data_IF_960099044401
#
_entry.id   IF_960099044401
#
_cell.length_a   1.000
_cell.length_b   1.000
_cell.length_c   1.000
_cell.angle_alpha   90.00
_cell.angle_beta   90.00
_cell.angle_gamma   90.00
#
_symmetry.space_group_name_H-M   'P 1'
#
loop_
_entity.id
_entity.type
_entity.pdbx_description
1 polymer ?
#
# COMPACT_ATOMS: atom_id res chain seq x y z
N UNK A 1 11.36 5.76 28.50
CA UNK A 1 11.36 5.23 26.83
C UNK A 1 10.34 4.34 26.51
N UNK A 2 9.64 4.87 26.12
CA UNK A 2 7.82 4.47 25.45
C UNK A 2 8.27 4.65 24.37
N UNK A 3 7.97 3.37 23.54
CA UNK A 3 8.63 3.04 22.16
C UNK A 3 7.00 3.59 21.16
N UNK A 4 7.85 4.13 20.14
CA UNK A 4 7.24 4.66 18.80
C UNK A 4 6.00 4.08 17.80
N UNK A 5 4.86 3.92 18.21
CA UNK A 5 4.06 2.94 18.09
C UNK A 5 3.09 3.13 16.69
N UNK A 6 3.59 3.88 15.60
CA UNK A 6 2.96 4.55 14.36
C UNK A 6 3.13 3.57 13.59
N UNK A 7 4.04 2.39 13.01
CA UNK A 7 3.29 1.31 12.08
C UNK A 7 2.63 0.90 12.51
N UNK A 8 1.77 0.20 13.71
CA UNK A 8 1.11 -0.87 14.20
C UNK A 8 -0.29 -0.31 14.11
N UNK A 9 -1.13 0.61 13.40
CA UNK A 9 -2.03 0.97 13.46
C UNK A 9 -2.99 0.88 12.31
N UNK A 10 -2.64 0.05 11.57
CA UNK A 10 -3.25 -0.99 10.19
C UNK A 10 -3.43 -2.52 11.03
N UNK A 11 -3.30 -3.08 12.28
CA UNK A 11 -3.27 -4.53 12.56
C UNK A 11 -3.55 -4.19 13.99
N UNK A 12 -3.72 -3.33 14.62
CA UNK A 12 -3.20 -2.74 16.50
C UNK A 12 -5.08 -3.01 16.70
N UNK A 13 -5.74 -3.61 16.05
CA UNK A 13 -7.23 -4.13 16.26
C UNK A 13 -6.84 -5.71 17.00
N UNK A 14 -5.90 -6.31 16.81
CA UNK A 14 -5.94 -7.30 16.90
C UNK A 14 -5.61 -8.19 17.73
N UNK A 15 -4.24 -7.73 18.50
CA UNK A 15 -3.97 -8.08 20.08
C UNK A 15 -3.80 -7.48 20.84
N UNK A 16 -4.60 -7.08 21.53
CA UNK A 16 -4.96 -7.45 23.04
C UNK A 16 -5.59 -8.22 23.74
N UNK A 17 -5.74 -9.49 24.73
CA UNK A 17 -6.46 -9.77 25.54
C UNK A 17 -5.76 -10.25 26.53
N UNK A 18 -6.54 -9.86 28.01
CA UNK A 18 -7.57 -10.40 28.12
C UNK A 18 -8.72 -9.20 29.13
N UNK A 19 -9.31 -8.56 29.80
CA UNK A 19 -10.40 -8.33 30.97
C UNK A 19 -11.50 -8.69 30.23
N UNK A 20 -12.57 -9.78 31.00
CA UNK A 20 -14.15 -10.10 30.34
C UNK A 20 -14.50 -8.31 31.03
N UNK A 21 -14.58 -7.53 30.31
CA UNK A 21 -15.49 -5.93 30.28
C UNK A 21 -16.26 -6.56 28.72
N UNK A 22 -17.15 -6.58 29.33
CA UNK A 22 -18.32 -6.37 28.14
C UNK A 22 -18.17 -5.20 27.26
N UNK A 23 -17.51 -5.17 26.22
CA UNK A 23 -17.08 -4.09 25.37
C UNK A 23 -17.91 -3.56 25.27
N UNK A 24 -18.34 -2.87 25.34
CA UNK A 24 -19.54 -1.21 24.79
C UNK A 24 -19.16 -1.52 23.47
N UNK A 25 -20.51 -1.21 22.81
CA UNK A 25 -20.80 -0.81 21.39
C UNK A 25 -20.01 0.67 21.24
N UNK A 26 -18.75 0.40 20.13
CA UNK A 26 -18.29 1.67 19.67
C UNK A 26 -18.36 2.34 18.19
N UNK A 27 -18.23 3.54 17.96
CA UNK A 27 -18.26 4.32 16.61
C UNK A 27 -17.09 5.20 17.14
N UNK A 28 -15.88 5.50 16.50
CA UNK A 28 -14.98 6.23 16.64
C UNK A 28 -14.64 7.45 14.96
N UNK A 29 -14.67 8.39 14.94
CA UNK A 29 -14.33 8.91 14.09
C UNK A 29 -13.22 9.11 14.26
N UNK A 30 -12.22 9.08 12.96
CA UNK A 30 -10.46 9.17 12.93
C UNK A 30 -10.27 9.94 11.08
N UNK A 31 -9.42 10.35 11.16
CA UNK A 31 -8.76 10.93 10.61
C UNK A 31 -6.94 10.97 10.35
N UNK A 32 -6.32 11.75 8.98
CA UNK A 32 -5.20 11.83 8.62
C UNK A 32 -5.41 13.09 7.77
N UNK A 33 -4.60 14.34 8.29
CA UNK A 33 -4.14 15.78 7.15
C UNK A 33 -2.71 15.53 6.81
N UNK A 34 -2.34 15.19 5.42
CA UNK A 34 -1.13 15.42 4.97
C UNK A 34 -0.38 16.26 4.04
N UNK A 35 -0.16 17.77 4.00
CA UNK A 35 0.43 18.16 3.20
C UNK A 35 2.18 18.42 2.66
N UNK A 36 2.11 18.84 1.47
CA UNK A 36 3.50 18.42 1.60
C UNK A 36 4.47 19.78 0.21
N UNK A 37 5.23 20.28 0.72
CA UNK A 37 5.58 21.16 -0.60
C UNK A 37 6.77 20.13 -1.37
N UNK A 38 7.10 19.98 -2.81
CA UNK A 38 8.07 19.84 -3.68
C UNK A 38 8.66 20.41 -4.62
N UNK A 39 10.38 19.89 -4.78
CA UNK A 39 10.69 20.86 -5.91
C UNK A 39 10.97 19.13 -6.42
N UNK A 40 11.04 19.57 -8.13
CA UNK A 40 11.53 18.00 -8.87
C UNK A 40 11.83 18.92 -9.46
N UNK A 41 12.95 17.28 -10.33
CA UNK A 41 13.54 17.51 -11.46
C UNK A 41 13.46 16.65 -12.34
N UNK A 42 13.03 16.42 -13.51
CA UNK A 42 12.91 15.60 -14.43
C UNK A 42 13.91 15.65 -15.48
N UNK A 43 15.27 15.13 -15.47
CA UNK A 43 15.61 15.53 -16.36
C UNK A 43 16.09 17.06 -16.84
N UNK A 44 16.26 17.80 -16.36
CA UNK A 44 16.22 19.38 -16.43
C UNK A 44 15.04 19.85 -16.71
N UNK A 45 13.84 19.51 -16.65
CA UNK A 45 12.70 19.99 -16.09
C UNK A 45 12.68 20.06 -14.84
N UNK A 46 12.31 21.62 -14.22
CA UNK A 46 12.34 21.94 -12.85
C UNK A 46 10.93 22.33 -12.93
N UNK A 47 10.48 21.50 -11.55
CA UNK A 47 8.69 21.86 -11.17
C UNK A 47 8.65 21.61 -9.50
N UNK A 48 7.65 22.65 -9.32
CA UNK A 48 7.34 22.55 -7.74
C UNK A 48 6.38 22.81 -7.16
N UNK A 49 5.46 21.85 -6.45
CA UNK A 49 4.24 22.41 -5.74
C UNK A 49 3.98 21.86 -4.48
N UNK A 50 2.91 22.71 -4.14
CA UNK A 50 2.33 22.18 -2.83
C UNK A 50 1.14 20.87 -3.24
N UNK A 51 1.55 19.97 -2.19
CA UNK A 51 0.75 18.47 -2.40
C UNK A 51 0.09 17.74 -1.54
N UNK A 52 -1.14 16.81 -1.80
CA UNK A 52 -1.48 16.47 -0.23
C UNK A 52 -1.02 14.57 -0.22
N UNK A 53 -0.74 14.18 0.59
CA UNK A 53 -0.52 12.67 0.97
C UNK A 53 0.92 12.20 0.84
N UNK A 54 1.89 13.35 1.12
CA UNK A 54 3.66 12.58 1.31
C UNK A 54 3.87 11.99 2.10
N UNK A 55 3.87 11.69 3.23
CA UNK A 55 4.16 10.53 4.21
C UNK A 55 2.77 9.63 4.30
N UNK A 56 1.72 10.19 4.19
CA UNK A 56 0.31 9.30 3.96
C UNK A 56 -0.79 10.19 3.30
N UNK A 57 -1.73 9.31 2.59
CA UNK A 57 -2.64 9.93 1.65
C UNK A 57 -3.30 10.36 2.85
N UNK A 58 -3.80 11.68 2.84
CA UNK A 58 -5.21 12.30 3.79
C UNK A 58 -6.02 11.53 3.85
N UNK A 59 -6.88 11.25 4.79
CA UNK A 59 -8.20 10.82 5.01
C UNK A 59 -9.25 10.64 5.99
N UNK A 60 -9.82 10.80 5.97
CA UNK A 60 -11.03 10.56 6.99
C UNK A 60 -12.42 9.01 7.29
N UNK A 61 -12.60 8.76 8.13
CA UNK A 61 -13.43 7.70 8.63
C UNK A 61 -14.28 7.19 9.96
N UNK A 62 -14.97 6.07 9.45
CA UNK A 62 -15.60 5.65 10.71
C UNK A 62 -15.01 4.39 10.79
N UNK A 63 -15.21 4.04 12.12
CA UNK A 63 -14.89 2.54 12.37
C UNK A 63 -15.69 1.92 13.70
N UNK A 64 -16.02 0.32 13.61
CA UNK A 64 -17.22 0.55 15.03
C UNK A 64 -17.07 -1.30 15.39
N UNK A 65 -16.49 -1.48 16.39
CA UNK A 65 -17.20 -2.75 17.24
C UNK A 65 -18.63 -2.78 17.70
N UNK A 66 -19.46 -3.52 17.70
CA UNK A 66 -20.92 -4.49 18.29
C UNK A 66 -20.25 -5.77 19.23
N UNK A 67 -19.87 -5.79 20.44
CA UNK A 67 -20.30 -6.71 21.07
C UNK A 67 -21.80 -7.79 21.11
N UNK A 68 -21.34 -8.80 20.38
CA UNK A 68 -22.60 -10.03 19.76
C UNK A 68 -23.53 -10.47 20.73
N UNK A 69 -22.52 -10.91 22.25
CA UNK A 69 -22.44 -11.32 23.34
C UNK A 69 -22.76 -13.29 22.83
N UNK A 70 -22.26 -13.74 21.09
CA UNK A 70 -22.21 -14.91 21.30
C UNK A 70 -20.49 -15.44 21.21
N UNK A 71 -20.47 -16.66 21.08
CA UNK A 71 -19.36 -17.37 20.99
C UNK A 71 -18.13 -16.67 21.55
N UNK A 72 -18.50 -16.76 22.93
CA UNK A 72 -16.89 -15.97 23.86
C UNK A 72 -16.63 -14.79 23.47
N UNK A 73 -17.13 -13.48 22.97
CA UNK A 73 -16.70 -12.22 22.88
C UNK A 73 -16.35 -12.10 21.87
N UNK A 74 -17.30 -13.06 21.19
CA UNK A 74 -17.31 -12.07 19.39
C UNK A 74 -18.20 -10.84 18.68
N UNK A 75 -17.51 -10.07 18.03
CA UNK A 75 -17.96 -8.96 17.40
C UNK A 75 -18.67 -8.79 16.18
N UNK A 76 -19.73 -7.95 15.65
CA UNK A 76 -19.13 -7.42 14.67
C UNK A 76 -18.51 -5.80 14.39
N UNK A 77 -17.80 -5.84 13.79
CA UNK A 77 -16.93 -4.84 12.90
C UNK A 77 -16.72 -4.17 11.72
N UNK A 78 -16.52 -2.65 11.94
CA UNK A 78 -16.39 -2.41 10.63
C UNK A 78 -15.71 -1.17 10.46
N UNK A 79 -15.55 -0.85 8.95
CA UNK A 79 -14.53 0.40 8.48
C UNK A 79 -14.87 0.86 7.26
N UNK A 80 -15.19 1.82 7.43
CA UNK A 80 -15.79 3.01 6.08
C UNK A 80 -14.37 4.34 6.53
N UNK A 81 -13.94 4.52 4.94
CA UNK A 81 -12.80 5.16 4.73
C UNK A 81 -12.80 5.89 3.92
N UNK A 82 -12.75 7.32 3.60
CA UNK A 82 -12.74 8.33 2.61
C UNK A 82 -11.56 8.62 2.36
N UNK A 83 -10.85 8.83 1.30
CA UNK A 83 -9.58 9.78 0.95
C UNK A 83 -10.10 11.30 0.27
N UNK A 84 -8.98 12.14 0.66
CA UNK A 84 -9.23 13.23 0.38
C UNK A 84 -7.71 13.98 0.25
N UNK A 85 -8.25 15.06 -1.29
CA UNK A 85 -6.43 15.91 -1.07
C UNK A 85 -6.76 17.01 -0.53
N UNK A 86 -5.82 16.91 0.09
CA UNK A 86 -5.78 18.45 1.07
C UNK A 86 -5.24 19.53 0.71
N UNK A 87 -4.48 19.59 -0.77
CA UNK A 87 -4.12 20.95 -1.21
C UNK A 87 -5.20 21.79 -2.03
N UNK A 88 -6.42 20.83 -2.27
CA UNK A 88 -7.72 21.42 -3.40
C UNK A 88 -8.78 20.57 -2.73
N UNK A 89 -9.04 20.01 -2.24
CA UNK A 89 -10.25 19.05 -1.16
C UNK A 89 -10.84 18.30 -1.80
N UNK A 90 -10.12 17.91 -3.42
CA UNK A 90 -11.28 17.24 -4.13
C UNK A 90 -11.12 15.70 -3.17
N UNK A 91 -11.74 14.84 -3.46
CA UNK A 91 -11.92 13.19 -3.23
C UNK A 91 -10.02 13.07 -3.86
N UNK A 92 -9.58 11.77 -3.38
CA UNK A 92 -8.29 11.42 -3.78
C UNK A 92 -8.99 10.47 -4.67
N UNK A 93 -8.04 9.91 -6.19
CA UNK A 93 -8.71 9.63 -6.52
C UNK A 93 -7.58 8.38 -6.47
N UNK A 94 -8.17 6.89 -6.60
CA UNK A 94 -7.57 6.40 -6.71
C UNK A 94 -6.64 5.96 -8.10
N UNK A 95 -5.48 5.14 -8.38
CA UNK A 95 -5.02 4.90 -9.63
C UNK A 95 -6.19 4.34 -10.87
N UNK A 96 -7.07 3.93 -10.39
CA UNK A 96 -7.99 3.79 -11.64
C UNK A 96 -9.10 5.00 -12.07
N UNK A 97 -8.78 6.15 -11.34
CA UNK A 97 -9.19 7.25 -12.05
C UNK A 97 -10.72 7.54 -11.58
N UNK A 98 -11.05 6.34 -10.74
CA UNK A 98 -12.71 6.06 -10.39
C UNK A 98 -12.81 6.92 -9.58
N UNK A 99 -13.13 8.22 -9.66
CA UNK A 99 -13.99 9.52 -8.58
C UNK A 99 -15.58 9.52 -7.91
N UNK A 100 -15.91 8.12 -8.24
CA UNK A 100 -17.62 7.95 -7.87
C UNK A 100 -17.16 7.44 -6.40
N UNK A 101 -16.41 7.04 -5.76
CA UNK A 101 -16.72 6.39 -4.37
C UNK A 101 -16.54 7.15 -3.49
N UNK A 102 -17.59 7.06 -2.57
CA UNK A 102 -17.30 7.81 -1.09
C UNK A 102 -16.10 7.46 -0.46
N UNK A 103 -16.30 5.86 -0.03
CA UNK A 103 -15.33 5.28 0.83
C UNK A 103 -14.27 4.35 -0.21
N UNK A 104 -13.59 4.93 -1.06
CA UNK A 104 -12.63 4.24 -2.23
C UNK A 104 -11.43 3.63 -1.17
N UNK A 105 -10.94 3.98 0.08
CA UNK A 105 -9.93 3.31 0.98
C UNK A 105 -10.38 1.77 1.14
N UNK A 106 -11.49 2.41 2.25
CA UNK A 106 -12.11 1.02 2.98
C UNK A 106 -13.45 0.96 3.19
N UNK A 107 -14.22 0.06 2.72
CA UNK A 107 -15.49 -0.21 3.08
C UNK A 107 -16.09 -1.61 3.17
N UNK A 108 -16.02 -1.98 4.51
CA UNK A 108 -16.11 -3.26 4.92
C UNK A 108 -16.61 -3.54 5.93
N UNK A 109 -17.49 -4.50 6.09
CA UNK A 109 -18.28 -4.96 7.44
C UNK A 109 -17.86 -6.35 7.94
N UNK A 110 -17.63 -6.85 9.27
CA UNK A 110 -16.91 -8.32 9.40
C UNK A 110 -17.31 -8.44 10.62
N UNK A 111 -17.28 -9.64 11.10
CA UNK A 111 -17.46 -10.66 12.39
C UNK A 111 -16.05 -10.99 12.63
N UNK A 112 -15.54 -10.48 14.56
CA UNK A 112 -14.36 -11.22 14.48
C UNK A 112 -14.79 -11.84 15.85
N UNK A 113 -13.85 -12.82 15.98
CA UNK A 113 -14.21 -13.78 17.53
C UNK A 113 -12.33 -13.83 18.23
N UNK A 114 -12.33 -14.13 19.31
CA UNK A 114 -10.63 -14.60 19.54
C UNK A 114 -10.53 -15.95 19.29
N UNK A 115 -11.81 -16.72 18.92
CA UNK A 115 -11.30 -18.18 18.56
C UNK A 115 -10.99 -18.12 17.18
N UNK A 116 -11.87 -18.39 15.86
CA UNK A 116 -11.75 -17.90 14.72
C UNK A 116 -10.78 -17.12 14.24
N UNK A 117 -10.45 -15.51 14.85
CA UNK A 117 -10.13 -14.48 14.08
C UNK A 117 -11.45 -13.79 13.59
N UNK A 118 -10.76 -13.18 12.10
CA UNK A 118 -11.96 -11.91 11.26
C UNK A 118 -12.11 -12.58 10.36
N UNK A 119 -13.36 -12.45 9.50
CA UNK A 119 -13.87 -12.57 8.37
C UNK A 119 -14.85 -11.22 7.94
N UNK A 120 -14.25 -10.80 6.61
CA UNK A 120 -14.75 -9.53 6.57
C UNK A 120 -15.12 -9.39 5.04
N UNK A 121 -16.27 -8.37 4.65
CA UNK A 121 -16.75 -8.25 3.48
C UNK A 121 -16.96 -7.01 2.99
N UNK A 122 -16.19 -6.90 1.31
CA UNK A 122 -16.28 -5.30 1.41
C UNK A 122 -15.44 -5.00 0.56
N UNK A 123 -14.83 -3.57 0.79
CA UNK A 123 -13.18 -3.09 -0.09
C UNK A 123 -12.25 -3.21 0.98
N UNK A 124 -11.52 -3.31 0.72
CA UNK A 124 -10.12 -3.92 1.81
C UNK A 124 -8.90 -4.18 1.33
N UNK A 125 -7.83 -3.75 2.31
CA UNK A 125 -6.49 -4.30 2.00
C UNK A 125 -6.22 -5.37 1.52
N UNK A 126 -5.39 -5.81 0.55
CA UNK A 126 -5.03 -7.72 0.22
C UNK A 126 -3.52 -7.39 1.37
N UNK A 127 -3.45 -9.55 1.19
CA UNK A 127 -2.40 -9.33 1.73
C UNK A 127 -1.01 -9.04 0.87
N UNK A 128 -1.40 -8.88 -0.37
CA UNK A 128 0.06 -8.57 -1.60
C UNK A 128 0.72 -6.72 -0.63
N UNK A 129 -0.43 -5.96 -0.79
CA UNK A 129 0.00 -4.81 -0.16
C UNK A 129 0.35 -4.48 1.72
N UNK A 130 -0.23 -5.38 2.24
CA UNK A 130 0.47 -5.61 3.39
C UNK A 130 1.40 -6.15 3.88
N UNK A 131 1.64 -7.27 3.06
CA UNK A 131 3.62 -7.48 3.42
C UNK A 131 4.18 -6.06 2.93
N UNK A 132 4.01 -5.61 1.71
CA UNK A 132 4.94 -4.62 1.63
C UNK A 132 4.82 -3.29 2.83
N UNK A 133 3.49 -3.20 2.95
CA UNK A 133 3.21 -1.72 3.94
C UNK A 133 3.43 -1.81 5.44
N UNK A 134 3.59 -3.25 5.97
CA UNK A 134 3.75 -3.25 7.40
C UNK A 134 5.56 -3.50 7.53
N UNK A 135 6.76 -3.33 6.53
CA UNK A 135 7.83 -4.06 6.60
C UNK A 135 8.51 -2.64 6.32
N UNK A 136 8.09 -1.60 5.33
CA UNK A 136 8.75 -0.47 4.69
C UNK A 136 8.51 0.47 5.70
N UNK A 137 9.90 0.97 5.62
CA UNK A 137 9.94 2.09 6.51
C UNK A 137 9.67 3.65 6.68
N UNK A 138 9.30 3.37 5.60
CA UNK A 138 7.78 5.19 5.20
C UNK A 138 6.42 4.54 5.18
N UNK A 139 6.27 3.25 5.17
CA UNK A 139 5.09 3.03 4.59
C UNK A 139 4.18 3.30 3.68
N UNK A 140 5.20 3.09 2.41
CA UNK A 140 4.75 3.36 0.93
C UNK A 140 4.48 4.35 0.47
N UNK A 141 5.15 5.40 0.87
CA UNK A 141 5.18 7.06 0.91
C UNK A 141 6.47 7.69 0.34
N UNK A 142 6.06 8.89 0.60
CA UNK A 142 7.51 9.63 -0.29
C UNK A 142 8.97 8.94 1.14
N UNK A 143 9.86 9.05 0.79
CA UNK A 143 10.73 8.41 0.78
C UNK A 143 10.81 6.93 0.84
N UNK A 144 10.20 6.49 0.33
CA UNK A 144 10.46 4.63 -0.50
C UNK A 144 11.07 4.92 -1.59
N UNK A 145 11.92 3.91 -1.72
CA UNK A 145 12.72 3.73 -3.15
C UNK A 145 12.21 2.29 -4.37
N UNK A 146 11.09 1.63 -3.37
CA UNK A 146 9.95 0.76 -4.50
C UNK A 146 8.97 1.43 -4.71
N UNK A 147 8.83 2.60 -4.26
CA UNK A 147 7.42 3.58 -4.31
C UNK A 147 7.17 3.58 -6.20
N UNK A 148 8.34 4.11 -6.95
CA UNK A 148 7.91 4.28 -7.93
C UNK A 148 7.57 3.22 -8.89
N UNK A 149 7.93 1.83 -8.30
CA UNK A 149 8.29 0.31 -9.06
C UNK A 149 6.60 -0.39 -8.17
N UNK A 150 6.66 -0.26 -7.13
CA UNK A 150 5.50 -0.72 -6.46
C UNK A 150 4.32 -0.34 -7.05
N UNK A 151 4.19 1.22 -7.34
CA UNK A 151 3.20 2.05 -7.66
C UNK A 151 3.50 2.41 -9.25
N UNK A 152 3.59 1.57 -9.96
CA UNK A 152 3.92 2.53 -11.65
C UNK A 152 2.86 3.47 -11.50
N UNK A 153 3.00 4.73 -11.78
CA UNK A 153 2.20 5.61 -12.09
C UNK A 153 2.09 5.36 -13.81
N UNK A 154 0.78 6.45 -14.33
CA UNK A 154 0.51 6.46 -15.95
C UNK A 154 1.34 6.43 -16.43
N UNK A 155 2.54 6.27 -16.42
CA UNK A 155 3.83 6.41 -17.44
C UNK A 155 4.54 5.33 -17.65
N UNK A 156 4.84 4.21 -16.59
CA UNK A 156 5.32 3.65 -16.59
C UNK A 156 4.78 2.25 -17.69
N UNK A 157 6.12 1.92 -18.89
CA UNK A 157 6.22 1.64 -20.14
C UNK A 157 5.25 0.60 -20.77
N UNK A 158 4.19 1.04 -21.52
CA UNK A 158 3.16 0.49 -22.06
C UNK A 158 1.91 1.18 -22.03
N UNK A 159 2.14 2.38 -22.12
CA UNK A 159 0.50 3.20 -22.62
C UNK A 159 -0.78 2.78 -21.30
N UNK A 160 -0.26 3.34 -20.27
CA UNK A 160 -1.56 3.34 -19.27
C UNK A 160 -1.56 2.91 -18.20
N UNK A 161 -2.31 4.06 -16.89
CA UNK A 161 -1.96 3.14 -15.74
C UNK A 161 -3.10 1.86 -16.17
N UNK A 162 -2.12 1.35 -15.61
CA UNK A 162 -2.78 -0.08 -15.23
C UNK A 162 -4.20 -0.91 -13.98
N UNK A 163 -5.76 0.07 -14.61
CA UNK A 163 -6.38 -0.08 -13.39
C UNK A 163 -6.46 -1.30 -12.64
N UNK A 164 -6.18 -2.25 -12.67
CA UNK A 164 -5.71 -3.56 -11.91
C UNK A 164 -4.68 -3.13 -10.80
N UNK A 165 -4.18 -2.30 -10.88
CA UNK A 165 -3.04 -1.92 -9.78
C UNK A 165 -3.64 -1.58 -8.60
N UNK A 166 -4.90 -0.42 -8.56
CA UNK A 166 -5.83 -0.22 -7.29
C UNK A 166 -6.33 -1.54 -6.75
N UNK A 167 -6.41 -2.63 -7.33
CA UNK A 167 -7.06 -4.09 -6.98
C UNK A 167 -6.14 -4.78 -6.38
N UNK A 168 -5.17 -4.52 -6.82
CA UNK A 168 -3.42 -4.96 -5.57
C UNK A 168 -3.63 -4.71 -4.69
N UNK A 169 -3.96 -3.37 -4.38
CA UNK A 169 -3.94 -3.07 -3.41
C UNK A 169 -5.15 -2.96 -2.48
N UNK A 170 -6.43 -2.60 -2.86
CA UNK A 170 -7.29 -2.70 -2.11
C UNK A 170 -8.55 -3.20 -3.62
N UNK A 171 -8.79 -4.64 -3.30
CA UNK A 171 -9.96 -5.06 -4.28
C UNK A 171 -11.90 -4.71 -3.65
N UNK A 172 -12.40 -4.37 -4.63
CA UNK A 172 -13.75 -4.05 -4.18
C UNK A 172 -14.13 -5.96 -4.11
N UNK A 173 -15.61 -5.93 -3.96
CA UNK A 173 -16.27 -7.30 -3.74
C UNK A 173 -15.61 -8.33 -2.78
N UNK A 174 -14.36 -8.09 -2.16
CA UNK A 174 -13.75 -9.20 -1.17
C UNK A 174 -13.80 -9.66 0.01
N UNK A 175 -13.79 -10.86 0.22
CA UNK A 175 -13.58 -11.35 1.50
C UNK A 175 -12.40 -11.66 1.57
N UNK A 176 -12.13 -11.52 3.40
CA UNK A 176 -10.98 -11.41 3.56
C UNK A 176 -11.01 -11.67 5.28
N UNK A 177 -9.89 -13.08 5.27
CA UNK A 177 -9.95 -13.44 6.84
C UNK A 177 -8.55 -13.43 7.33
N UNK A 178 -8.52 -13.35 8.06
CA UNK A 178 -6.98 -13.52 8.74
C UNK A 178 -7.46 -14.19 10.18
N UNK A 179 -6.39 -15.36 10.82
CA UNK A 179 -6.75 -16.02 11.69
C UNK A 179 -6.38 -15.42 13.05
N UNK A 180 -6.65 -15.60 14.03
CA UNK A 180 -6.20 -15.08 15.96
C UNK A 180 -4.65 -15.43 15.35
N UNK A 181 -4.48 -14.55 16.60
CA UNK A 181 -2.51 -14.66 16.35
C UNK A 181 -2.16 -15.90 17.12
N UNK A 182 -1.52 -16.99 16.35
CA UNK A 182 -1.09 -18.28 16.49
C UNK A 182 0.63 -17.90 17.44
N UNK A 183 0.61 -17.64 18.14
CA UNK A 183 2.10 -17.68 19.06
C UNK A 183 2.41 -16.62 17.88
N UNK A 184 2.35 -15.82 17.82
CA UNK A 184 3.30 -14.73 17.21
C UNK A 184 3.00 -14.86 15.85
N UNK A 185 2.87 -15.62 14.84
CA UNK A 185 2.11 -16.09 13.38
C UNK A 185 0.42 -15.68 13.19
N UNK A 186 0.57 -15.43 11.89
CA UNK A 186 -1.01 -14.75 11.51
C UNK A 186 -1.08 -15.26 9.93
N UNK A 187 -2.04 -16.15 9.86
CA UNK A 187 -2.49 -16.72 8.59
C UNK A 187 -3.56 -15.62 7.75
N UNK A 188 -3.78 -15.30 7.05
CA UNK A 188 -4.51 -14.42 5.60
C UNK A 188 -5.15 -15.30 4.93
N UNK A 189 -6.27 -15.15 4.67
CA UNK A 189 -6.79 -15.50 3.25
C UNK A 189 -7.71 -14.40 2.81
N UNK A 190 -7.50 -14.14 1.35
CA UNK A 190 -8.15 -13.51 0.61
C UNK A 190 -8.82 -13.65 -0.59
N UNK A 191 -10.08 -13.30 -1.36
CA UNK A 191 -10.67 -13.31 -2.63
C UNK A 191 -11.71 -12.34 -3.04
N UNK A 192 -11.03 -11.77 -4.17
CA UNK A 192 -12.24 -10.30 -4.74
C UNK A 192 -12.90 -10.92 -5.68
N UNK A 193 -13.62 -10.49 -6.07
CA UNK A 193 -14.37 -11.21 -7.11
C UNK A 193 -14.62 -10.57 -8.17
N UNK A 194 -14.64 -10.08 -9.76
CA UNK A 194 -14.50 -10.00 -10.66
C UNK A 194 -15.34 -9.09 -11.26
N UNK A 195 -16.52 -9.17 -10.60
CA UNK A 195 -18.34 -9.32 -11.53
C UNK A 195 -18.36 -8.81 -12.54
N UNK A 196 -17.60 -9.60 -13.55
CA UNK A 196 -17.37 -9.16 -14.58
C UNK A 196 -19.06 -9.54 -15.85
N UNK A 197 -19.36 -8.69 -15.83
CA UNK A 197 -20.93 -8.96 -16.29
C UNK A 197 -20.68 -8.28 -18.04
N UNK A 198 -20.59 -9.27 -18.92
CA UNK A 198 -20.26 -9.18 -20.29
C UNK A 198 -21.73 -8.62 -21.35
N UNK A 199 -20.62 -7.93 -22.21
CA UNK A 199 -21.82 -7.27 -23.45
C UNK A 199 -21.30 -7.97 -24.48
N UNK A 200 -20.47 -8.64 -24.63
CA UNK A 200 -20.33 -9.79 -25.84
C UNK A 200 -20.13 -11.29 -25.59
N UNK A 201 -21.05 -12.02 -25.42
CA UNK A 201 -21.02 -13.52 -25.77
C UNK A 201 -19.96 -14.21 -25.17
N UNK A 202 -19.04 -14.35 -24.75
CA UNK A 202 -17.69 -15.17 -24.40
C UNK A 202 -17.73 -14.59 -22.99
N UNK A 203 -18.21 -15.68 -22.09
CA UNK A 203 -18.04 -15.12 -20.52
C UNK A 203 -16.95 -16.39 -19.71
N UNK A 204 -15.39 -15.87 -18.97
CA UNK A 204 -15.11 -16.68 -17.77
C UNK A 204 -15.73 -15.90 -16.97
N UNK A 205 -16.48 -16.64 -15.84
CA UNK A 205 -17.18 -16.49 -14.48
C UNK A 205 -15.82 -15.93 -13.34
N UNK A 206 -14.57 -16.51 -14.03
CA UNK A 206 -13.50 -15.89 -13.11
C UNK A 206 -12.34 -14.80 -13.22
N UNK A 207 -12.99 -13.83 -14.41
CA UNK A 207 -12.38 -12.81 -15.17
C UNK A 207 -12.10 -11.78 -14.00
N UNK A 208 -10.75 -10.96 -13.60
CA UNK A 208 -10.62 -10.08 -13.19
C UNK A 208 -10.75 -10.68 -11.58
N UNK A 209 -10.79 -12.00 -11.17
CA UNK A 209 -10.78 -12.31 -9.51
C UNK A 209 -9.14 -12.50 -9.22
N UNK A 210 -9.42 -12.13 -8.22
CA UNK A 210 -7.53 -12.30 -7.55
C UNK A 210 -7.95 -13.35 -6.06
N UNK A 211 -6.89 -13.81 -6.00
CA UNK A 211 -6.93 -14.77 -4.58
C UNK A 211 -5.62 -14.58 -4.37
N UNK A 212 -5.99 -14.59 -3.16
CA UNK A 212 -3.93 -13.81 -2.58
C UNK A 212 -4.47 -14.56 -0.67
N UNK A 213 -2.98 -15.61 -0.59
CA UNK A 213 -2.46 -15.71 0.71
C UNK A 213 -1.55 -15.29 1.37
N UNK A 214 -1.42 -14.87 2.65
CA UNK A 214 -0.56 -14.35 3.32
C UNK A 214 -0.27 -15.21 4.64
N UNK A 215 0.89 -15.05 4.83
CA UNK A 215 1.46 -15.23 6.83
C UNK A 215 2.66 -14.62 7.30
N UNK A 216 2.25 -13.56 8.31
CA UNK A 216 3.28 -13.03 8.74
C UNK A 216 4.04 -13.82 10.02
N UNK A 217 4.82 -13.53 10.62
CA UNK A 217 5.36 -13.79 12.07
C UNK A 217 5.69 -12.69 12.35
N UNK A 218 5.16 -11.91 13.69
CA UNK A 218 5.59 -10.78 14.61
C UNK A 218 6.00 -11.01 15.78
N UNK A 219 6.94 -11.15 16.60
CA UNK A 219 7.23 -11.79 18.00
C UNK A 219 8.81 -11.03 18.37
N UNK A 220 8.40 -10.34 19.52
CA UNK A 220 9.86 -9.78 20.00
C UNK A 220 10.25 -8.74 19.05
N UNK A 221 11.50 -8.54 18.47
CA UNK A 221 12.15 -7.72 17.59
C UNK A 221 11.91 -8.01 16.16
N UNK A 222 11.50 -9.13 15.94
CA UNK A 222 11.30 -10.06 14.55
C UNK A 222 9.95 -9.76 13.56
N UNK A 223 9.92 -9.00 12.74
CA UNK A 223 8.68 -9.44 11.78
C UNK A 223 9.23 -9.84 10.53
N UNK A 224 8.69 -10.81 9.91
CA UNK A 224 8.42 -11.26 8.67
C UNK A 224 7.18 -11.54 8.14
N UNK A 225 6.97 -11.27 6.30
CA UNK A 225 5.71 -11.66 6.06
C UNK A 225 5.96 -11.73 4.46
N UNK A 226 5.24 -13.52 4.20
CA UNK A 226 5.28 -13.55 2.83
C UNK A 226 4.22 -13.51 2.49
N UNK A 227 3.79 -13.37 1.07
CA UNK A 227 2.43 -13.25 0.41
C UNK A 227 2.40 -14.10 -0.80
N UNK A 228 1.37 -15.38 -1.55
CA UNK A 228 1.38 -15.11 -3.00
C UNK A 228 -0.36 -14.79 -3.46
N UNK A 229 0.03 -14.15 -4.50
CA UNK A 229 -1.34 -13.57 -5.33
C UNK A 229 -1.34 -13.60 -6.30
N UNK A 230 -2.44 -14.52 -6.67
CA UNK A 230 -2.78 -14.89 -8.17
C UNK A 230 -4.12 -13.76 -8.72
N UNK A 231 -3.74 -13.05 -10.26
CA UNK A 231 -4.95 -12.06 -10.75
C UNK A 231 -5.10 -12.81 -11.66
N UNK A 232 -6.62 -12.76 -11.92
CA UNK A 232 -6.99 -13.42 -13.45
C UNK A 232 -7.47 -12.16 -14.37
N UNK A 233 -6.17 -12.09 -15.40
CA UNK A 233 -6.27 -10.56 -16.30
C UNK A 233 -8.10 -10.93 -16.96
N UNK A 234 -8.93 -9.96 -16.80
CA UNK A 234 -10.33 -9.74 -17.80
C UNK A 234 -9.69 -9.56 -19.25
N UNK A 235 -10.37 -9.67 -20.08
CA UNK A 235 -10.68 -8.61 -21.56
C UNK A 235 -11.89 -8.51 -20.97
N UNK A 236 -11.23 -6.70 -20.98
CA UNK A 236 -12.49 -5.89 -21.18
C UNK A 236 -12.71 -5.88 -22.79
N UNK A 237 -14.18 -5.50 -23.19
CA UNK A 237 -14.62 -4.93 -24.38
C UNK A 237 -13.62 -3.64 -25.67
N UNK A 238 -13.08 -2.70 -24.15
CA UNK A 238 -12.70 -1.80 -24.47
C UNK A 238 -11.00 -2.41 -24.51
N UNK A 239 -10.71 -3.17 -23.92
CA UNK A 239 -9.61 -3.28 -23.34
C UNK A 239 -8.95 -4.24 -24.25
N UNK A 240 -7.71 -4.14 -24.91
CA UNK A 240 -7.06 -5.05 -26.33
C UNK A 240 -6.45 -6.15 -24.87
N UNK A 241 -5.97 -6.29 -24.10
CA UNK A 241 -5.05 -7.47 -22.93
C UNK A 241 -5.98 -8.60 -23.50
N UNK A 242 -5.04 -9.03 -23.63
CA UNK A 242 -5.24 -11.02 -23.60
C UNK A 242 -5.84 -11.08 -22.24
N UNK A 243 -6.68 -12.68 -22.78
CA UNK A 243 -6.62 -13.36 -21.14
C UNK A 243 -5.17 -14.00 -20.93
N UNK A 244 -5.06 -13.70 -19.05
CA UNK A 244 -3.62 -14.22 -18.80
C UNK A 244 -4.13 -14.46 -17.72
N UNK A 245 -2.72 -14.73 -16.47
CA UNK A 245 -2.91 -14.20 -15.44
C UNK A 245 -1.60 -14.13 -14.70
N UNK A 246 -1.69 -13.07 -13.29
CA UNK A 246 -0.29 -12.75 -12.88
C UNK A 246 -0.56 -13.06 -11.97
N UNK A 247 1.03 -13.71 -11.51
CA UNK A 247 1.34 -14.31 -9.74
C UNK A 247 2.62 -13.52 -9.60
N UNK A 248 2.12 -13.11 -8.26
CA UNK A 248 3.35 -12.42 -7.57
C UNK A 248 3.83 -12.93 -6.15
N UNK A 249 4.75 -12.94 -6.18
CA UNK A 249 5.16 -13.60 -4.98
C UNK A 249 6.44 -12.69 -4.14
N UNK A 250 6.14 -12.60 -2.83
CA UNK A 250 6.45 -11.40 -2.07
C UNK A 250 7.29 -11.75 -0.31
N UNK A 251 7.60 -11.74 -0.37
CA UNK A 251 8.56 -11.70 0.92
C UNK A 251 9.26 -10.48 2.00
N UNK A 252 8.80 -10.10 3.07
CA UNK A 252 9.67 -9.07 3.48
C UNK A 252 10.03 -9.29 4.87
N UNK A 253 10.85 -8.24 5.44
CA UNK A 253 11.41 -9.14 7.06
C UNK A 253 11.81 -7.22 7.49
N UNK A 254 11.85 -7.44 8.71
CA UNK A 254 12.48 -6.35 9.48
C UNK A 254 12.95 -6.73 11.35
N UNK A 255 14.22 -6.27 11.49
CA UNK A 255 14.71 -6.88 13.31
C UNK A 255 14.83 -4.96 13.30
N UNK A 256 14.21 -5.10 14.61
CA UNK A 256 14.17 -4.21 15.63
C UNK A 256 15.36 -4.70 16.52
N UNK A 257 16.73 -4.16 16.47
CA UNK A 257 17.97 -3.85 17.13
C UNK A 257 18.51 -2.72 18.15
N UNK A 258 17.15 -2.05 18.06
CA UNK A 258 17.03 -0.87 19.56
C UNK A 258 17.65 0.42 18.91
N UNK A 259 18.89 0.06 18.45
CA UNK A 259 19.79 1.57 17.50
C UNK A 259 19.51 2.06 16.12
N UNK A 260 18.92 0.80 15.45
CA UNK A 260 18.13 1.06 14.19
C UNK A 260 17.71 0.08 13.61
N UNK A 261 16.68 -0.15 13.04
CA UNK A 261 15.64 -1.55 12.71
C UNK A 261 15.67 -1.54 10.78
N UNK A 262 16.73 -2.61 10.48
CA UNK A 262 16.65 -2.77 8.98
C UNK A 262 15.54 -3.43 8.50
N UNK A 263 15.59 -2.93 7.21
CA UNK A 263 14.10 -3.92 6.82
C UNK A 263 14.20 -4.50 5.53
N UNK A 264 13.86 -5.41 4.84
CA UNK A 264 14.01 -6.03 3.32
C UNK A 264 12.88 -6.36 2.69
N UNK A 265 12.41 -5.60 1.63
CA UNK A 265 11.36 -6.36 0.88
C UNK A 265 11.45 -7.08 -0.90
N UNK A 266 11.36 -7.81 -1.42
CA UNK A 266 11.15 -8.96 -2.11
C UNK A 266 9.82 -9.05 -2.96
N UNK A 267 9.79 -8.74 -4.17
CA UNK A 267 8.39 -8.92 -4.49
C UNK A 267 9.10 -9.75 -6.03
N UNK A 268 8.42 -10.69 -6.84
CA UNK A 268 8.95 -11.79 -8.21
C UNK A 268 7.31 -11.83 -8.53
N UNK A 269 7.35 -11.02 -9.82
CA UNK A 269 6.05 -10.96 -10.70
C UNK A 269 6.07 -12.10 -11.87
N UNK A 270 5.44 -13.25 -12.13
CA UNK A 270 5.12 -13.87 -13.24
C UNK A 270 3.93 -13.77 -14.20
N UNK A 271 3.91 -13.06 -15.03
CA UNK A 271 2.75 -12.68 -15.86
C UNK A 271 3.11 -13.87 -17.22
N UNK A 272 1.81 -14.18 -17.68
CA UNK A 272 1.55 -14.78 -18.95
C UNK A 272 1.42 -14.07 -20.37
N UNK A 273 1.86 -13.00 -19.85
CA UNK A 273 1.77 -11.95 -21.28
C UNK A 273 2.38 -10.70 -21.29
N UNK A 274 3.48 -11.33 -22.51
CA UNK A 274 4.36 -10.07 -22.54
C UNK A 274 3.91 -8.96 -23.15
N UNK A 275 3.22 -8.48 -23.85
CA UNK A 275 2.81 -7.07 -23.91
C UNK A 275 1.95 -6.10 -22.62
N UNK A 276 1.12 -6.48 -21.90
CA UNK A 276 0.58 -5.81 -20.94
C UNK A 276 0.99 -7.00 -19.32
N UNK A 277 1.49 -7.25 -19.33
CA UNK A 277 1.92 -8.20 -17.63
C UNK A 277 3.39 -8.69 -18.03
N UNK A 278 4.53 -7.67 -17.75
CA UNK A 278 5.50 -8.18 -17.55
C UNK A 278 6.33 -8.83 -16.41
N UNK A 279 7.10 -9.34 -16.42
CA UNK A 279 7.82 -10.60 -15.55
C UNK A 279 8.75 -9.09 -14.70
N UNK A 280 8.84 -9.54 -13.35
CA UNK A 280 10.25 -8.40 -12.77
C UNK A 280 10.17 -8.93 -12.03
N UNK A 281 11.23 -8.33 -11.25
CA UNK A 281 11.97 -8.57 -9.62
C UNK A 281 12.16 -7.51 -9.12
N UNK A 282 11.86 -7.13 -7.92
CA UNK A 282 11.82 -5.95 -7.35
C UNK A 282 12.37 -6.22 -5.84
N UNK A 283 13.74 -5.33 -5.38
CA UNK A 283 14.09 -6.01 -4.06
C UNK A 283 14.37 -4.15 -3.89
N UNK A 284 13.94 -3.93 -2.38
CA UNK A 284 14.08 -3.19 -1.58
C UNK A 284 15.17 -3.42 -0.61
N UNK A 285 15.48 -2.66 0.36
CA UNK A 285 16.66 -2.48 1.58
C UNK A 285 16.24 -1.23 2.09
N UNK A 286 15.93 -0.99 3.27
CA UNK A 286 15.75 0.05 4.32
C UNK A 286 16.30 0.02 5.63
N UNK A 287 16.03 1.15 6.47
CA UNK A 287 16.84 1.15 7.77
C UNK A 287 15.83 2.52 8.37
N UNK A 288 15.38 2.40 9.71
CA UNK A 288 15.03 3.44 10.41
C UNK A 288 15.64 3.84 11.32
N UNK A 289 16.37 4.40 11.44
CA UNK A 289 17.89 4.98 12.37
C UNK A 289 17.07 6.27 13.81
N UNK A 290 16.43 6.03 14.96
CA UNK A 290 16.34 7.07 15.67
C UNK A 290 17.67 8.11 16.28
N UNK A 291 17.50 9.29 15.62
CA UNK A 291 18.55 10.28 15.73
C UNK A 291 17.75 11.83 16.21
N UNK A 292 18.61 13.02 16.79
CA UNK A 292 18.26 14.12 16.79
C UNK A 292 16.97 14.25 17.58
N UNK A 293 16.42 13.15 17.83
CA UNK A 293 14.55 13.01 18.80
C UNK A 293 14.05 12.87 17.55
N UNK A 294 14.16 12.52 16.75
CA UNK A 294 13.10 12.17 14.98
C UNK A 294 13.79 10.71 14.52
N UNK A 295 13.27 10.40 13.32
CA UNK A 295 13.95 8.98 13.29
C UNK A 295 14.35 9.43 11.25
N UNK A 296 15.48 9.01 11.33
CA UNK A 296 16.08 9.08 9.90
C UNK A 296 15.67 7.62 9.22
N UNK A 297 14.93 7.30 8.24
CA UNK A 297 14.42 6.53 7.33
C UNK A 297 15.36 6.63 5.83
N UNK A 298 15.99 5.90 5.24
CA UNK A 298 16.57 5.60 4.49
C UNK A 298 16.07 4.42 3.30
N UNK A 299 16.16 4.51 2.38
CA UNK A 299 15.84 3.28 1.45
C UNK A 299 16.67 3.05 -0.07
N UNK A 300 16.57 2.20 -0.36
CA UNK A 300 17.34 1.44 -1.71
C UNK A 300 16.67 0.86 -2.50
N UNK A 301 16.06 0.88 -3.92
CA UNK A 301 15.57 0.10 -4.27
C UNK A 301 16.48 -0.52 -5.47
N UNK A 302 15.95 -1.80 -6.65
CA UNK A 302 16.23 -2.40 -7.70
C UNK A 302 15.23 -2.37 -8.16
N UNK A 303 14.75 -2.54 -9.45
CA UNK A 303 13.53 -3.30 -10.17
C UNK A 303 14.46 -3.78 -11.61
N UNK A 304 14.51 -4.93 -11.75
CA UNK A 304 14.76 -5.80 -12.86
C UNK A 304 13.43 -6.31 -13.65
N UNK A 305 13.36 -5.83 -15.30
CA UNK A 305 12.27 -6.07 -16.16
C UNK A 305 13.07 -7.27 -16.74
N UNK A 306 12.32 -8.64 -16.54
CA UNK A 306 12.61 -9.29 -16.91
C UNK A 306 11.70 -10.06 -18.47
N UNK A 307 10.96 -8.83 -18.88
CA UNK A 307 10.34 -9.42 -20.33
C UNK A 307 10.85 -7.97 -21.59
N UNK A 308 11.12 -7.33 -20.89
CA UNK A 308 11.90 -5.48 -21.90
C UNK A 308 12.79 -5.60 -21.53
N UNK A 309 14.23 -5.41 -22.95
CA UNK A 309 15.80 -5.02 -22.71
C UNK A 309 15.65 -3.28 -21.77
N UNK A 310 16.23 -3.23 -21.21
CA UNK A 310 17.18 -1.52 -21.25
C UNK A 310 15.44 -0.70 -20.03
N UNK A 311 15.07 -2.15 -19.74
CA UNK A 311 13.50 -0.96 -18.96
C UNK A 311 14.19 -1.56 -17.24
N UNK A 312 15.14 -1.63 -16.37
CA UNK A 312 15.18 -1.16 -15.66
C UNK A 312 15.07 -0.12 -14.89
N UNK A 313 15.78 -0.30 -13.47
CA UNK A 313 15.09 1.26 -12.40
C UNK A 313 16.08 1.00 -11.38
N UNK A 314 16.71 2.04 -10.77
CA UNK A 314 17.33 2.46 -9.43
C UNK A 314 16.62 3.15 -8.69
N UNK A 315 16.23 2.83 -7.33
CA UNK A 315 15.69 4.35 -6.50
C UNK A 315 16.53 4.61 -5.49
N UNK A 316 16.62 5.93 -4.68
CA UNK A 316 17.00 5.67 -3.53
C UNK A 316 16.00 6.90 -2.60
N UNK A 317 15.97 6.57 -1.55
CA UNK A 317 15.21 7.66 -0.49
C UNK A 317 15.83 7.99 0.82
N UNK A 318 15.70 9.20 1.56
CA UNK A 318 15.88 9.11 2.45
C UNK A 318 14.66 10.36 2.98
N UNK A 319 14.51 9.73 4.37
CA UNK A 319 13.40 11.04 5.00
C UNK A 319 13.72 10.85 6.40
N UNK A 320 13.63 12.42 6.99
CA UNK A 320 13.49 12.62 8.21
C UNK A 320 12.38 12.91 8.44
N UNK A 321 12.02 12.23 9.97
CA UNK A 321 10.79 12.32 10.58
C UNK A 321 10.99 13.01 11.90
N UNK A 322 10.45 13.81 12.25
CA UNK A 322 10.15 14.84 13.64
C UNK A 322 8.64 14.68 14.08
N UNK A 323 8.70 14.33 15.20
CA UNK A 323 6.99 14.27 15.91
C UNK A 323 7.17 15.40 16.87
N UNK A 324 6.33 16.80 16.34
CA UNK A 324 6.02 17.89 17.21
C UNK A 324 5.05 17.77 18.55
N UNK A 325 3.89 16.35 17.82
CA UNK A 325 3.76 15.60 19.30
C UNK A 325 3.39 14.52 18.95
N UNK A 326 2.19 13.85 19.73
CA UNK A 326 1.72 12.06 19.83
C UNK A 326 0.73 11.79 18.39
N UNK A 327 0.37 13.42 17.84
CA UNK A 327 -0.49 13.16 16.30
C UNK A 327 -0.02 14.58 15.50
N UNK A 328 1.32 15.02 16.13
CA UNK A 328 1.70 16.12 14.46
C UNK A 328 3.08 15.75 14.44
N UNK A 329 3.37 15.24 13.21
CA UNK A 329 4.94 15.43 12.63
C UNK A 329 5.04 16.22 11.45
N UNK A 330 6.46 16.43 11.27
CA UNK A 330 6.94 17.23 10.57
C UNK A 330 7.70 16.24 9.60
N UNK A 331 8.42 16.17 8.29
CA UNK A 331 9.20 15.30 8.15
C UNK A 331 10.03 16.31 6.45
N UNK A 332 10.96 15.68 6.11
CA UNK A 332 11.55 16.25 5.21
C UNK A 332 12.84 15.39 4.65
N UNK A 333 12.74 15.34 3.37
CA UNK A 333 13.62 14.01 2.62
C UNK A 333 13.87 14.58 1.26
N UNK A 334 14.58 13.48 0.40
CA UNK A 334 14.54 13.97 -0.67
C UNK A 334 14.95 11.88 -1.07
N UNK A 335 14.80 12.41 -2.74
CA UNK A 335 14.72 10.64 -3.26
C UNK A 335 15.16 10.97 -4.70
N UNK A 336 15.64 9.81 -5.40
CA UNK A 336 15.98 10.14 -6.66
C UNK A 336 16.06 8.46 -7.65
N UNK A 337 15.68 9.13 -8.56
CA UNK A 337 15.09 7.97 -9.75
C UNK A 337 16.12 7.76 -10.62
N UNK A 338 17.14 6.75 -10.90
CA UNK A 338 17.48 6.44 -12.21
C UNK A 338 16.91 5.17 -13.07
N UNK A 339 16.80 5.40 -13.87
CA UNK A 339 15.88 4.44 -15.33
C UNK A 339 16.89 4.05 -16.14
N UNK A 340 16.76 3.46 -17.05
CA UNK A 340 17.26 2.82 -18.04
C UNK A 340 16.37 3.39 -19.45
N UNK A 341 17.02 3.45 -20.42
CA UNK A 341 16.35 4.13 -21.95
C UNK A 341 14.98 3.61 -22.60
N UNK A 342 14.41 2.65 -21.72
CA UNK A 342 13.41 2.07 -22.09
C UNK A 342 11.81 2.25 -20.71
N UNK A 343 12.73 2.37 -19.77
CA UNK A 343 12.17 2.70 -19.02
C UNK A 343 11.30 3.84 -18.45
N UNK A 344 10.00 3.72 -17.97
CA UNK A 344 9.48 4.93 -17.35
C UNK A 344 8.46 5.20 -16.47
N UNK A 345 8.94 4.70 -15.22
CA UNK A 345 8.85 5.25 -13.73
C UNK A 345 8.84 6.96 -13.59
N UNK A 346 7.81 6.95 -12.68
CA UNK A 346 7.82 8.40 -11.93
C UNK A 346 7.76 8.33 -10.04
N UNK A 347 8.38 9.15 -9.42
CA UNK A 347 8.38 9.29 -8.29
C UNK A 347 6.86 9.53 -7.42
N UNK A 348 6.65 8.46 -7.15
CA UNK A 348 5.12 8.49 -6.45
C UNK A 348 4.89 8.49 -5.03
N UNK A 349 4.16 9.76 -4.27
CA UNK A 349 3.83 9.57 -2.49
C UNK A 349 2.92 8.70 -2.36
N UNK A 350 2.88 7.65 -2.94
CA UNK A 350 1.39 6.28 -2.47
C UNK A 350 -0.03 6.74 -3.00
N UNK A 351 -0.79 5.54 -3.43
CA UNK A 351 -1.95 5.43 -3.67
C UNK A 351 -3.05 6.62 -3.31
N UNK A 352 -2.73 7.38 -2.30
CA UNK A 352 -3.90 8.42 -1.94
C UNK A 352 -3.17 9.87 -2.29
N UNK A 353 -2.40 10.24 -2.93
CA UNK A 353 -1.75 11.28 -3.46
C UNK A 353 -1.50 12.33 -4.36
N UNK A 354 -1.71 13.32 -4.29
CA UNK A 354 -1.71 14.50 -5.61
C UNK A 354 -0.68 14.57 -6.10
N UNK A 355 -0.03 13.76 -6.41
CA UNK A 355 1.46 13.65 -7.19
C UNK A 355 1.18 12.62 -7.50
N UNK A 356 0.92 13.09 -9.19
CA UNK A 356 1.60 12.33 -10.46
C UNK A 356 2.48 12.23 -10.97
N UNK A 357 3.62 12.55 -11.21
CA UNK A 357 4.36 13.08 -12.19
C UNK A 357 4.18 11.96 -12.84
N UNK A 358 4.30 12.06 -14.03
CA UNK A 358 4.26 11.72 -15.73
C UNK A 358 5.96 11.60 -16.10
N UNK A 359 6.91 11.00 -15.99
CA UNK A 359 8.45 11.61 -16.56
C UNK A 359 7.75 11.68 -18.02
N UNK A 360 8.70 12.78 -18.11
CA UNK A 360 7.94 13.59 -19.45
C UNK A 360 8.52 12.47 -21.04
N UNK A 361 9.92 11.96 -20.67
CA UNK A 361 10.17 10.53 -21.81
C UNK A 361 10.44 9.73 -20.84
N UNK A 362 10.82 8.22 -22.09
CA UNK A 362 11.35 7.02 -21.16
C UNK A 362 12.99 7.44 -21.02
N UNK A 363 13.37 7.23 -19.94
CA UNK A 363 14.97 6.74 -19.91
C UNK A 363 15.31 8.25 -18.86
N UNK A 364 14.30 9.21 -18.29
CA UNK A 364 14.98 9.98 -18.01
C UNK A 364 14.85 9.95 -16.04
N UNK A 365 15.70 10.42 -15.74
CA UNK A 365 15.81 10.54 -14.74
C UNK A 365 15.15 11.27 -13.56
N UNK A 366 14.79 11.32 -12.38
CA UNK A 366 14.17 12.29 -11.51
C UNK A 366 14.64 11.98 -10.00
N UNK A 367 14.55 13.26 -9.93
CA UNK A 367 15.27 13.70 -7.88
C UNK A 367 14.07 14.03 -7.47
N UNK A 368 13.63 14.60 -6.93
CA UNK A 368 12.67 14.64 -5.59
C UNK A 368 13.79 15.65 -4.46
N UNK A 369 13.06 16.64 -4.15
CA UNK A 369 12.98 17.11 -2.40
C UNK A 369 12.00 17.58 -2.09
N UNK A 370 11.24 17.03 -1.01
CA UNK A 370 10.32 17.69 -0.07
C UNK A 370 10.54 17.59 1.32
N UNK A 371 9.55 18.55 1.53
CA UNK A 371 8.93 18.86 3.25
C UNK A 371 7.77 18.92 3.64
N UNK A 372 6.90 18.58 4.16
CA UNK A 372 5.52 18.36 4.78
C UNK A 372 5.28 18.53 6.39
N UNK A 373 4.36 18.23 6.71
CA UNK A 373 3.18 18.17 8.02
C UNK A 373 2.04 17.36 7.62
N UNK A 374 2.05 16.44 8.59
CA UNK A 374 0.93 15.67 8.82
C UNK A 374 0.40 15.56 10.60
N UNK A 375 -0.93 15.47 10.64
CA UNK A 375 -1.59 15.52 11.54
C UNK A 375 -2.64 14.68 11.67
N UNK A 376 -2.44 14.09 12.72
CA UNK A 376 -4.05 12.73 12.90
C UNK A 376 -4.82 13.06 14.24
N UNK A 377 -5.94 12.55 13.83
CA UNK A 377 -7.43 13.57 14.69
C UNK A 377 -8.02 12.22 14.86
#
# INVERSE_FOLDING_TARGET
>A
MKKSLLALAILASAATVPAVSYAASSVSVYGLIDSYVSVNNDSGNVSSGLHSGGSSGSYFGFKGTEDLGLWGGSQAVFKLESGFLSDDGTYAQSFAGNTSRIFHREAWLGLRSPKFGQISFGRQYSPHFLTWAMSDVNGLSLGTAASPFFFPGAGATMGGSDPTQDDLVRANNSIFWASPNLNGFTIMGYAALGENTRSNGTKSSTQGNIYNVGVNYAKGPLFVMGSVLYQNLGRSALDFRPSGHDTYYELSASYDFGVTKPAIQLEYKNGEDTTWSQDFFLVQIGTTTPMFGGHLNTTAAYYKNQTLSKSDGYSFGARFDYNLSKRTMVYIGAEALIQEANAQFSIEAGPDSSLHYPTSAPGNDVQQVFFGIRHSF
#
